data_IF_505439805171
#
_entry.id   IF_505439805171
#
_cell.length_a   1.000
_cell.length_b   1.000
_cell.length_c   1.000
_cell.angle_alpha   90.00
_cell.angle_beta   90.00
_cell.angle_gamma   90.00
#
_symmetry.space_group_name_H-M   'P 1'
#
loop_
_entity.id
_entity.type
_entity.pdbx_description
1 polymer ?
#
# COMPACT_ATOMS: atom_id res chain seq x y z
N UNK A 1 -12.25 -38.73 3.50
CA UNK A 1 -10.95 -38.12 3.33
C UNK A 1 -10.90 -36.44 3.39
N UNK A 2 -10.41 -35.78 3.90
CA UNK A 2 -10.14 -34.15 3.85
C UNK A 2 -10.78 -32.94 2.46
N UNK A 3 -11.37 -32.85 1.89
CA UNK A 3 -11.63 -32.05 1.11
C UNK A 3 -10.10 -31.68 0.47
N UNK A 4 -9.94 -30.63 -0.63
CA UNK A 4 -9.14 -29.46 -0.90
C UNK A 4 -7.90 -28.69 -0.15
N UNK A 5 -9.81 -27.62 0.17
CA UNK A 5 -9.53 -26.81 1.27
C UNK A 5 -9.46 -26.55 2.80
N UNK A 6 -9.83 -28.36 3.19
CA UNK A 6 -9.81 -28.40 4.34
C UNK A 6 -8.52 -28.55 4.60
N UNK A 7 -7.36 -29.20 3.27
CA UNK A 7 -6.23 -29.92 3.94
C UNK A 7 -5.12 -28.31 3.73
N UNK A 8 -6.06 -27.12 2.99
CA UNK A 8 -5.21 -25.95 2.39
C UNK A 8 -5.58 -25.04 3.61
N UNK A 9 -6.33 -25.32 4.63
CA UNK A 9 -6.93 -24.59 6.05
C UNK A 9 -5.61 -25.05 6.69
N UNK A 10 -5.51 -26.63 7.01
CA UNK A 10 -4.80 -26.83 7.70
C UNK A 10 -3.14 -26.15 7.45
N UNK A 11 -2.89 -26.19 6.45
CA UNK A 11 -1.50 -25.98 5.92
C UNK A 11 -1.46 -24.57 6.20
N UNK A 12 -2.03 -23.64 5.72
CA UNK A 12 -2.60 -21.97 6.32
C UNK A 12 -2.33 -21.83 7.85
N UNK A 13 -2.92 -22.62 8.50
CA UNK A 13 -2.97 -22.38 9.76
C UNK A 13 -1.65 -23.06 10.61
N UNK A 14 -0.91 -23.73 9.96
CA UNK A 14 0.12 -24.20 10.48
C UNK A 14 1.15 -23.07 9.83
N UNK A 15 1.46 -22.65 8.55
CA UNK A 15 1.98 -21.46 8.44
C UNK A 15 1.56 -20.37 9.53
N UNK A 16 0.84 -19.82 9.35
CA UNK A 16 -0.02 -18.78 10.43
C UNK A 16 1.01 -18.58 11.87
N UNK A 17 1.23 -19.59 12.47
CA UNK A 17 2.36 -20.46 13.54
C UNK A 17 3.37 -19.06 14.06
N UNK A 18 4.21 -18.97 12.49
CA UNK A 18 5.04 -18.07 13.06
C UNK A 18 5.25 -16.82 11.72
N UNK A 19 4.14 -16.93 11.28
CA UNK A 19 3.63 -15.53 10.12
C UNK A 19 2.78 -15.07 10.53
N UNK A 20 1.77 -14.71 11.26
CA UNK A 20 1.05 -13.61 11.65
C UNK A 20 1.78 -12.64 11.77
N UNK A 21 1.06 -11.55 11.00
CA UNK A 21 1.39 -9.94 11.10
C UNK A 21 0.26 -8.73 11.24
N UNK A 22 1.10 -8.14 12.66
CA UNK A 22 0.42 -6.80 12.91
C UNK A 22 -0.03 -5.78 11.66
N UNK A 23 -1.23 -5.91 10.90
CA UNK A 23 -1.79 -4.52 10.29
C UNK A 23 -2.70 -3.48 11.40
N UNK A 24 -2.49 -2.52 10.36
CA UNK A 24 -3.36 -1.05 10.72
C UNK A 24 -4.17 -1.27 9.25
N UNK A 25 -6.05 -2.13 9.16
CA UNK A 25 -6.59 -1.70 8.58
C UNK A 25 -6.67 0.01 8.41
N UNK A 26 -7.15 0.26 7.01
CA UNK A 26 -7.26 2.06 6.76
C UNK A 26 -8.51 1.55 6.24
N UNK A 27 -9.68 2.42 6.79
CA UNK A 27 -10.90 3.14 5.70
C UNK A 27 -11.07 4.38 5.41
N UNK A 28 -11.25 4.54 4.14
CA UNK A 28 -11.28 6.06 3.95
C UNK A 28 -12.73 6.10 3.40
N UNK A 29 -13.01 7.46 3.61
CA UNK A 29 -14.32 7.86 3.69
C UNK A 29 -14.15 9.20 2.99
N UNK A 30 -14.87 9.16 1.70
CA UNK A 30 -14.98 10.70 1.25
C UNK A 30 -15.59 11.60 2.11
N UNK A 31 -15.19 12.91 2.52
CA UNK A 31 -15.30 13.73 3.49
C UNK A 31 -16.04 15.38 2.40
N UNK A 32 -17.57 15.82 3.01
CA UNK A 32 -17.89 16.48 2.43
C UNK A 32 -17.46 18.30 2.76
N UNK A 33 -16.23 18.05 3.63
CA UNK A 33 -15.78 19.67 3.94
C UNK A 33 -14.02 19.09 3.88
N UNK A 34 -13.57 20.43 3.85
CA UNK A 34 -12.07 20.38 3.25
C UNK A 34 -11.90 19.41 5.12
N UNK A 35 -10.57 19.05 4.93
CA UNK A 35 -10.18 18.27 6.59
C UNK A 35 -8.52 19.05 6.69
N UNK A 36 -8.49 19.20 8.00
CA UNK A 36 -7.24 19.85 8.24
C UNK A 36 -5.91 19.66 7.69
N UNK A 37 -5.30 20.67 7.22
CA UNK A 37 -3.92 19.87 6.68
C UNK A 37 -2.91 19.01 7.69
N UNK A 38 -3.09 18.72 8.44
CA UNK A 38 -2.04 17.97 9.46
C UNK A 38 -2.54 16.52 9.67
N UNK A 39 -4.27 16.74 9.27
CA UNK A 39 -5.15 15.21 9.35
C UNK A 39 -4.20 13.87 8.49
N UNK A 40 -4.70 12.74 8.96
CA UNK A 40 -4.40 11.53 8.09
C UNK A 40 -5.78 11.74 6.56
N UNK A 41 -5.03 11.17 5.34
CA UNK A 41 -5.83 11.58 4.08
C UNK A 41 -5.28 11.35 3.22
N UNK A 42 -6.14 10.14 2.60
CA UNK A 42 -5.85 10.18 0.76
C UNK A 42 -6.20 11.43 0.19
N UNK A 43 -5.57 11.93 -1.03
CA UNK A 43 -6.00 13.19 -1.46
C UNK A 43 -5.58 14.23 -0.49
N UNK A 44 -6.43 15.34 -1.56
CA UNK A 44 -6.69 16.86 -0.71
C UNK A 44 -5.25 17.51 -0.60
N UNK A 45 -5.84 19.11 0.05
CA UNK A 45 -4.44 19.48 0.05
C UNK A 45 -3.18 19.21 1.31
N UNK A 46 -2.00 18.99 1.12
CA UNK A 46 -1.22 18.40 1.80
C UNK A 46 -0.47 19.28 2.85
N UNK A 47 -0.03 18.98 4.12
CA UNK A 47 0.68 19.43 4.63
C UNK A 47 2.28 19.79 4.27
N UNK A 48 2.53 21.60 4.41
CA UNK A 48 3.88 21.32 3.83
C UNK A 48 4.53 22.00 4.94
N UNK A 49 5.36 21.72 5.88
CA UNK A 49 5.34 23.18 7.10
C UNK A 49 5.73 24.73 6.52
N UNK A 50 5.65 25.32 7.28
CA UNK A 50 5.77 26.64 7.26
C UNK A 50 7.51 27.11 6.08
N UNK A 51 7.07 27.63 4.98
CA UNK A 51 8.41 28.08 4.70
C UNK A 51 9.43 26.57 3.68
N UNK A 52 8.97 25.79 3.91
CA UNK A 52 9.16 24.37 2.95
C UNK A 52 8.47 24.60 1.70
N UNK A 53 8.74 23.64 0.49
CA UNK A 53 8.56 23.15 -0.39
C UNK A 53 7.29 22.03 -0.62
N UNK A 54 6.77 21.58 -1.58
CA UNK A 54 6.19 20.76 -1.51
C UNK A 54 7.52 19.92 -3.03
N UNK A 55 7.41 18.68 -3.18
CA UNK A 55 8.98 17.73 -3.60
C UNK A 55 8.60 18.13 -5.56
N UNK A 56 8.81 18.08 -6.46
CA UNK A 56 9.08 17.64 -7.46
C UNK A 56 9.38 17.20 -8.14
N UNK A 57 9.25 16.78 -9.35
CA UNK A 57 9.70 15.75 -10.19
C UNK A 57 11.10 15.66 -10.57
N UNK A 58 11.93 15.15 -11.42
CA UNK A 58 13.14 15.23 -12.13
C UNK A 58 12.95 16.32 -13.08
N UNK A 59 12.10 16.98 -13.46
CA UNK A 59 11.65 17.77 -14.11
C UNK A 59 11.35 19.65 -13.52
N UNK A 60 11.36 19.11 -12.62
CA UNK A 60 11.01 20.53 -11.64
C UNK A 60 9.12 20.55 -11.50
N UNK A 61 8.54 19.93 -12.14
CA UNK A 61 6.80 19.83 -11.81
C UNK A 61 7.04 19.67 -10.39
N UNK A 62 5.66 19.88 -9.67
CA UNK A 62 5.01 19.63 -8.70
C UNK A 62 4.38 18.27 -8.54
N UNK A 63 4.99 17.57 -7.68
CA UNK A 63 4.25 15.98 -7.14
C UNK A 63 2.74 16.25 -6.65
N UNK A 64 2.22 15.60 -6.66
CA UNK A 64 0.76 15.23 -6.20
C UNK A 64 0.79 14.36 -4.80
N UNK A 65 0.64 14.57 -3.83
CA UNK A 65 -0.02 14.23 -2.89
C UNK A 65 -1.32 12.77 -2.46
N UNK A 66 -0.95 11.97 -2.42
CA UNK A 66 -1.72 10.84 -2.59
C UNK A 66 -2.22 10.09 -1.13
N UNK A 67 -1.49 10.22 -0.27
CA UNK A 67 -1.74 9.82 1.08
C UNK A 67 -1.14 10.79 1.80
N UNK A 68 -1.11 11.11 3.18
CA UNK A 68 -0.37 11.67 4.16
C UNK A 68 -0.75 11.03 5.80
N UNK A 69 -0.22 10.75 6.26
CA UNK A 69 -0.46 9.82 7.56
C UNK A 69 0.00 10.45 9.24
N UNK A 70 -0.38 11.40 9.25
CA UNK A 70 -0.53 11.50 10.85
C UNK A 70 -0.02 10.36 11.87
N UNK A 71 1.27 10.28 12.13
CA UNK A 71 1.36 8.86 12.99
C UNK A 71 1.11 9.02 14.09
N UNK A 72 0.49 10.03 14.80
CA UNK A 72 -0.19 10.52 16.37
C UNK A 72 -1.82 9.73 16.20
N UNK A 73 -2.48 9.82 15.17
CA UNK A 73 -3.74 9.35 14.89
C UNK A 73 -3.95 7.43 14.77
N UNK A 74 -2.33 7.09 14.34
CA UNK A 74 -2.69 5.50 14.47
C UNK A 74 -3.10 5.19 15.94
N UNK A 75 -3.33 4.41 15.94
CA UNK A 75 -3.78 3.13 16.95
C UNK A 75 -2.40 2.61 17.55
N UNK A 76 -1.82 1.59 18.70
CA UNK A 76 -1.01 1.55 19.14
C UNK A 76 -0.54 0.30 18.47
N UNK A 77 0.71 0.49 17.65
CA UNK A 77 1.01 -0.36 16.85
C UNK A 77 2.67 -0.33 16.34
N UNK A 78 3.89 -1.10 16.35
CA UNK A 78 4.62 -0.84 16.14
C UNK A 78 5.52 -1.33 14.68
N UNK A 79 4.78 -0.56 14.18
CA UNK A 79 4.76 -0.75 12.41
C UNK A 79 4.79 0.83 12.17
N UNK A 80 4.53 2.18 12.51
CA UNK A 80 4.74 3.50 11.85
C UNK A 80 5.45 4.07 13.42
N UNK A 81 6.46 4.93 12.94
CA UNK A 81 6.71 5.89 14.24
C UNK A 81 5.60 6.07 15.04
N UNK A 82 5.90 6.41 16.05
CA UNK A 82 4.84 7.49 17.45
C UNK A 82 4.75 8.97 17.09
N UNK A 83 5.32 9.59 16.05
CA UNK A 83 5.10 10.97 15.97
C UNK A 83 5.58 11.36 14.89
N UNK A 84 4.71 12.69 13.79
CA UNK A 84 5.29 13.12 12.67
C UNK A 84 4.34 12.75 11.68
N UNK A 85 4.41 13.23 10.52
CA UNK A 85 3.64 12.45 9.38
C UNK A 85 4.57 12.41 8.29
N UNK A 86 3.94 11.07 7.79
CA UNK A 86 4.70 9.99 6.37
C UNK A 86 3.81 10.55 5.54
N UNK A 87 4.16 11.12 4.13
CA UNK A 87 3.67 11.47 2.88
C UNK A 87 3.72 10.71 1.62
N UNK A 88 3.15 10.55 1.11
CA UNK A 88 3.47 9.55 -0.40
C UNK A 88 2.78 10.63 -1.44
N UNK A 89 3.42 11.13 -2.44
CA UNK A 89 3.42 11.63 -3.32
C UNK A 89 3.93 11.19 -4.67
N UNK A 90 3.21 11.54 -5.77
CA UNK A 90 3.65 10.61 -6.99
C UNK A 90 3.05 11.57 -8.02
N UNK A 91 3.76 11.54 -9.40
CA UNK A 91 3.69 12.39 -10.36
C UNK A 91 2.37 12.57 -11.19
N UNK A 92 1.21 13.47 -11.28
CA UNK A 92 0.36 13.51 -11.57
C UNK A 92 0.14 14.18 -13.49
N UNK A 93 1.96 14.08 -14.03
CA UNK A 93 1.96 14.50 -15.39
C UNK A 93 2.38 13.18 -15.96
N UNK A 94 2.84 12.23 -15.55
CA UNK A 94 3.43 10.89 -15.75
C UNK A 94 2.20 9.69 -16.00
N UNK A 95 2.24 9.24 -17.33
CA UNK A 95 0.82 8.05 -17.56
C UNK A 95 1.25 6.82 -16.44
N UNK A 96 1.87 6.79 -15.59
CA UNK A 96 2.61 5.64 -15.10
C UNK A 96 2.54 5.86 -13.20
N UNK A 97 2.44 7.64 -12.80
CA UNK A 97 2.31 8.10 -11.63
C UNK A 97 3.72 8.25 -10.86
N UNK A 98 4.80 8.21 -12.38
CA UNK A 98 6.04 7.88 -11.38
C UNK A 98 6.96 6.72 -11.16
N UNK A 99 5.61 5.48 -11.48
CA UNK A 99 6.09 4.59 -11.17
C UNK A 99 7.56 3.67 -12.46
N UNK A 100 8.17 3.14 -12.00
CA UNK A 100 9.49 2.62 -12.60
C UNK A 100 10.17 1.44 -12.34
N UNK A 101 9.36 0.02 -13.37
CA UNK A 101 9.88 -1.32 -12.95
C UNK A 101 10.76 -1.60 -13.01
N UNK A 102 12.21 -0.73 -13.40
CA UNK A 102 12.79 -1.10 -13.68
C UNK A 102 13.67 -0.85 -12.44
N UNK A 103 13.58 0.58 -12.19
CA UNK A 103 14.04 1.44 -10.60
C UNK A 103 13.07 1.81 -10.05
N UNK A 104 12.67 0.66 -9.25
CA UNK A 104 10.81 1.06 -8.31
C UNK A 104 11.48 1.47 -7.00
N UNK A 105 12.73 1.75 -6.59
CA UNK A 105 12.93 2.34 -5.63
C UNK A 105 14.00 3.89 -5.57
N UNK A 106 13.68 4.58 -6.72
CA UNK A 106 14.41 5.59 -7.58
C UNK A 106 12.56 6.50 -7.30
N UNK A 107 13.09 7.46 -6.24
CA UNK A 107 12.43 8.74 -5.97
C UNK A 107 12.29 9.87 -6.27
N UNK A 108 12.95 9.59 -8.06
CA UNK A 108 12.69 10.73 -8.75
C UNK A 108 11.59 11.91 -9.47
N UNK A 109 10.43 10.56 -9.51
CA UNK A 109 9.15 11.15 -9.81
C UNK A 109 7.90 10.59 -9.06
N UNK A 110 8.41 9.91 -7.95
CA UNK A 110 7.82 10.46 -6.42
C UNK A 110 8.47 10.35 -5.12
N UNK A 111 7.84 10.82 -4.15
CA UNK A 111 8.64 10.38 -3.02
C UNK A 111 7.98 10.38 -1.58
N UNK A 112 8.26 9.39 -0.82
CA UNK A 112 8.18 9.34 0.58
C UNK A 112 8.59 10.72 1.56
N UNK A 113 7.79 11.13 1.79
CA UNK A 113 9.20 11.91 3.08
C UNK A 113 8.23 11.76 4.73
N UNK A 114 9.11 11.66 5.28
CA UNK A 114 9.03 12.03 6.76
C UNK A 114 9.16 13.27 7.14
N UNK A 115 8.14 13.59 8.07
CA UNK A 115 8.41 14.97 8.88
C UNK A 115 8.58 14.61 10.30
N UNK A 116 9.42 14.58 11.11
CA UNK A 116 9.22 14.20 11.79
C UNK A 116 8.56 15.04 13.19
N UNK A 117 8.32 16.18 13.12
CA UNK A 117 7.57 17.10 14.08
C UNK A 117 6.22 17.93 13.12
N UNK A 118 5.50 17.62 13.05
CA UNK A 118 3.80 18.50 12.76
C UNK A 118 3.69 19.89 13.38
N UNK A 119 3.92 20.88 12.91
CA UNK A 119 4.09 22.17 13.11
C UNK A 119 2.99 23.07 12.36
N UNK A 120 3.08 24.51 12.17
CA UNK A 120 2.29 25.22 11.83
C UNK A 120 2.28 24.43 10.16
N UNK A 121 1.18 24.21 9.27
CA UNK A 121 1.05 24.44 8.06
C UNK A 121 1.27 25.52 7.28
N UNK A 122 2.51 25.84 6.07
CA UNK A 122 1.95 26.79 5.30
C UNK A 122 0.54 27.15 4.47
N UNK A 123 -0.13 28.30 4.58
CA UNK A 123 -1.31 28.76 4.43
C UNK A 123 -0.90 28.48 2.90
N UNK A 124 -0.26 28.81 2.06
CA UNK A 124 -0.23 28.78 0.76
C UNK A 124 -0.20 27.41 0.07
N UNK A 125 0.24 26.47 0.48
CA UNK A 125 -0.01 25.00 -0.15
C UNK A 125 -0.87 24.93 -0.63
N UNK A 126 -1.07 24.54 -1.92
CA UNK A 126 -2.19 23.93 -2.98
C UNK A 126 -2.12 22.57 -3.88
N UNK A 127 -3.13 22.43 -4.42
CA UNK A 127 -2.76 21.17 -5.12
C UNK A 127 -1.90 21.56 -6.07
N UNK A 128 -1.89 20.49 -6.92
CA UNK A 128 -0.86 20.72 -8.60
C UNK A 128 -2.01 20.85 -9.20
N UNK A 129 -1.36 21.19 -10.34
CA UNK A 129 -2.69 21.31 -11.69
C UNK A 129 -2.94 20.15 -12.44
N UNK A 130 -4.02 19.90 -12.63
CA UNK A 130 -4.24 17.82 -12.63
C UNK A 130 -5.55 18.05 -13.99
N UNK A 131 -5.14 17.87 -15.31
CA UNK A 131 -6.09 17.78 -16.17
C UNK A 131 -6.60 16.51 -16.42
N UNK A 132 -7.63 16.35 -17.04
CA UNK A 132 -8.36 14.45 -17.17
C UNK A 132 -7.68 13.52 -17.66
N UNK A 133 -6.56 14.22 -18.80
CA UNK A 133 -5.94 13.16 -19.67
C UNK A 133 -4.56 12.56 -18.95
N UNK A 134 -4.32 13.21 -17.32
CA UNK A 134 -3.37 13.11 -16.61
C UNK A 134 -4.03 11.57 -15.62
N UNK A 135 -5.21 11.35 -15.72
CA UNK A 135 -5.90 10.28 -14.78
C UNK A 135 -5.76 9.95 -13.68
N UNK A 136 -5.45 11.46 -12.98
CA UNK A 136 -5.08 11.34 -11.16
C UNK A 136 -6.32 10.34 -10.70
N UNK A 137 -5.51 9.85 -9.79
CA UNK A 137 -6.31 8.67 -8.76
C UNK A 137 -7.83 8.80 -7.97
N UNK A 138 -7.58 10.17 -7.53
CA UNK A 138 -8.63 10.84 -6.94
C UNK A 138 -9.57 11.85 -7.82
N UNK A 139 -11.00 11.36 -7.61
CA UNK A 139 -11.87 12.00 -8.90
C UNK A 139 -12.88 12.60 -8.14
N UNK A 140 -13.06 13.90 -8.08
CA UNK A 140 -12.73 14.83 -8.45
C UNK A 140 -11.47 15.04 -7.69
N UNK A 141 -10.19 15.93 -8.53
CA UNK A 141 -9.03 15.86 -7.94
C UNK A 141 -8.77 16.79 -6.28
N UNK A 142 -9.92 17.67 -6.16
CA UNK A 142 -9.95 18.10 -4.72
C UNK A 142 -10.64 16.77 -3.73
N UNK A 143 -11.25 15.80 -4.26
CA UNK A 143 -11.36 15.15 -3.06
C UNK A 143 -10.33 14.78 -2.06
N UNK A 144 -10.82 14.71 -0.80
CA UNK A 144 -10.22 13.74 0.50
C UNK A 144 -10.97 13.01 1.09
N UNK A 145 -10.88 11.97 1.22
CA UNK A 145 -11.05 10.88 1.82
C UNK A 145 -10.16 10.77 3.49
N UNK A 146 -11.30 11.35 4.48
CA UNK A 146 -10.98 11.17 5.82
C UNK A 146 -10.29 9.35 6.16
N UNK A 147 -9.54 9.31 7.42
CA UNK A 147 -8.91 7.94 7.37
C UNK A 147 -9.36 7.59 8.57
N UNK A 148 -9.98 6.28 9.10
CA UNK A 148 -10.08 5.95 10.29
C UNK A 148 -9.12 4.42 10.46
N UNK A 149 -8.95 3.57 11.40
CA UNK A 149 -7.53 2.93 11.87
C UNK A 149 -7.91 1.69 12.69
N UNK A 150 -7.78 0.70 12.25
CA UNK A 150 -8.47 0.00 12.96
C UNK A 150 -6.74 -1.58 13.34
N UNK A 151 -6.41 -2.08 13.97
CA UNK A 151 -5.36 -3.12 14.29
C UNK A 151 -5.95 -4.45 13.40
N UNK A 152 -5.51 -4.92 13.29
CA UNK A 152 -6.26 -6.65 13.01
C UNK A 152 -4.46 -7.60 13.02
N UNK A 153 -4.87 -8.94 13.20
CA UNK A 153 -3.72 -9.65 13.07
C UNK A 153 -3.88 -10.19 11.61
N UNK A 154 -3.05 -10.29 10.97
CA UNK A 154 -3.53 -11.03 9.27
C UNK A 154 -2.19 -12.12 9.04
N UNK A 155 -3.21 -12.97 9.00
CA UNK A 155 -2.56 -14.04 8.37
C UNK A 155 -1.24 -14.32 7.04
N UNK A 156 -0.64 -15.40 7.27
CA UNK A 156 0.08 -15.50 5.68
C UNK A 156 -0.75 -15.25 4.45
N UNK A 157 -0.25 -14.47 3.61
CA UNK A 157 -0.90 -14.22 1.58
C UNK A 157 0.33 -14.74 1.01
N UNK A 158 -0.42 -14.98 -0.41
CA UNK A 158 0.37 -14.78 -1.52
C UNK A 158 1.22 -13.51 -1.77
N UNK A 159 0.75 -12.62 -1.10
CA UNK A 159 2.36 -11.30 -1.17
C UNK A 159 3.78 -11.71 -0.43
N UNK A 160 3.38 -12.81 0.45
CA UNK A 160 5.26 -13.15 0.86
C UNK A 160 5.52 -13.84 -0.49
N UNK A 161 7.21 -13.58 -0.86
CA UNK A 161 7.54 -14.06 -1.29
C UNK A 161 7.84 -15.84 -1.73
N UNK A 162 7.95 -16.31 -0.18
CA UNK A 162 8.10 -17.39 0.20
C UNK A 162 6.90 -18.34 0.35
N UNK A 163 5.75 -17.83 -0.10
CA UNK A 163 4.59 -18.13 0.64
C UNK A 163 4.00 -19.42 -0.41
N UNK A 164 4.24 -19.59 -1.44
CA UNK A 164 3.70 -20.86 -2.19
C UNK A 164 4.77 -21.90 -1.84
N UNK A 165 5.92 -21.97 -1.93
CA UNK A 165 7.21 -22.53 -2.14
C UNK A 165 6.89 -23.35 -0.30
N UNK A 166 6.63 -22.66 0.81
CA UNK A 166 6.54 -23.04 2.08
C UNK A 166 5.37 -23.36 2.59
N UNK A 167 4.16 -23.19 1.62
CA UNK A 167 3.07 -23.54 1.08
C UNK A 167 2.86 -25.41 0.86
N UNK A 168 3.78 -25.04 -0.20
CA UNK A 168 3.83 -27.15 -0.82
C UNK A 168 4.71 -27.67 -0.02
N UNK A 169 6.00 -27.02 0.25
CA UNK A 169 6.70 -27.81 1.46
C UNK A 169 6.33 -28.62 2.56
N UNK A 170 4.97 -27.27 3.27
CA UNK A 170 4.43 -27.76 4.49
C UNK A 170 3.63 -28.62 4.45
N UNK A 171 2.75 -28.78 2.52
CA UNK A 171 1.71 -29.34 2.48
C UNK A 171 2.57 -31.04 2.16
N UNK A 172 3.46 -30.98 1.35
CA UNK A 172 4.09 -32.45 1.12
C UNK A 172 4.09 -33.53 2.51
N UNK A 173 5.03 -32.32 3.72
CA UNK A 173 4.49 -33.03 4.80
C UNK A 173 4.17 -33.50 5.27
N UNK A 174 2.46 -32.86 5.43
CA UNK A 174 1.52 -33.46 6.47
C UNK A 174 0.87 -34.25 5.14
N UNK A 175 0.70 -34.82 4.04
CA UNK A 175 -0.08 -35.33 3.01
C UNK A 175 1.03 -35.57 1.94
N UNK A 176 1.68 -36.61 1.95
CA UNK A 176 2.52 -37.90 1.26
C UNK A 176 1.99 -38.50 0.99
N UNK A 177 0.56 -38.99 0.55
CA UNK A 177 0.25 -39.47 -0.63
C UNK A 177 -0.66 -38.45 -1.86
N UNK A 178 -0.33 -37.12 -1.35
CA UNK A 178 -1.08 -36.01 -2.14
C UNK A 178 -0.32 -35.23 -2.25
N UNK A 179 1.30 -35.33 -2.90
CA UNK A 179 1.96 -33.47 -3.26
C UNK A 179 1.46 -33.25 -4.32
N UNK A 180 2.10 -31.71 -3.93
CA UNK A 180 1.95 -30.72 -4.92
C UNK A 180 3.25 -30.73 -5.79
N UNK A 181 3.21 -30.79 -6.68
CA UNK A 181 4.51 -31.03 -7.45
C UNK A 181 5.17 -30.25 -8.07
N UNK A 182 4.32 -29.22 -8.25
CA UNK A 182 4.75 -27.47 -9.15
C UNK A 182 4.12 -26.48 -8.31
N UNK A 183 5.02 -25.17 -8.49
CA UNK A 183 4.40 -23.80 -7.96
C UNK A 183 2.67 -23.62 -8.55
N UNK A 184 2.26 -24.04 -9.61
CA UNK A 184 0.94 -23.96 -10.16
C UNK A 184 0.01 -24.56 -9.11
N UNK A 185 0.41 -26.10 -8.78
CA UNK A 185 -0.48 -26.88 -8.05
C UNK A 185 -0.59 -26.28 -6.48
N UNK A 186 0.30 -25.44 -6.26
CA UNK A 186 0.39 -24.72 -4.36
C UNK A 186 -0.39 -23.59 -4.20
N UNK A 187 0.07 -22.42 -5.49
CA UNK A 187 -0.97 -21.42 -5.66
C UNK A 187 -1.85 -22.05 -6.15
N UNK A 188 -2.79 -23.36 -6.76
CA UNK A 188 -3.86 -23.43 -6.73
C UNK A 188 -4.29 -24.05 -5.68
N UNK A 189 -3.96 -24.67 -4.92
CA UNK A 189 -4.39 -25.05 -3.72
C UNK A 189 -4.70 -24.10 -2.67
N UNK A 190 -3.53 -23.19 -2.72
CA UNK A 190 -3.84 -21.89 -1.52
C UNK A 190 -5.19 -21.04 -2.19
N UNK A 191 -5.61 -20.86 -2.89
CA UNK A 191 -6.45 -19.68 -3.57
C UNK A 191 -7.52 -20.55 -3.36
N UNK A 192 -8.05 -21.72 -2.84
CA UNK A 192 -9.13 -22.05 -2.24
C UNK A 192 -9.54 -21.82 -0.80
N UNK A 193 -8.66 -21.27 -0.41
CA UNK A 193 -8.36 -20.64 0.95
C UNK A 193 -7.95 -19.37 1.40
N UNK A 194 -7.94 -18.59 0.36
CA UNK A 194 -7.11 -16.84 0.14
C UNK A 194 -8.29 -15.93 0.37
N UNK A 195 -7.99 -15.61 1.65
CA UNK A 195 -9.17 -14.64 1.97
C UNK A 195 -9.06 -13.04 1.30
N UNK A 196 -10.32 -12.71 1.34
CA UNK A 196 -10.09 -11.02 0.42
C UNK A 196 -9.17 -9.96 1.22
N UNK A 197 -7.90 -10.13 1.14
CA UNK A 197 -7.23 -9.34 1.48
C UNK A 197 -7.21 -7.91 0.76
N UNK A 198 -8.13 -7.08 0.07
CA UNK A 198 -8.33 -6.04 -0.73
C UNK A 198 -8.77 -5.25 0.23
N UNK A 199 -8.07 -4.21 0.74
CA UNK A 199 -8.26 -3.81 1.36
C UNK A 199 -7.11 -2.40 2.10
N UNK A 200 -7.17 -1.38 2.06
CA UNK A 200 -6.01 -0.36 2.05
C UNK A 200 -5.27 -0.34 3.72
N UNK A 201 -3.81 -0.38 4.35
CA UNK A 201 -3.29 -1.08 6.00
C UNK A 201 -2.23 -0.52 5.23
N UNK A 202 -1.29 -0.11 6.51
CA UNK A 202 -0.24 0.06 7.05
C UNK A 202 0.52 -1.41 7.66
N UNK A 203 1.33 -1.93 7.42
CA UNK A 203 1.78 -3.11 7.72
C UNK A 203 1.05 -4.56 7.45
N UNK A 204 1.08 -5.53 7.68
CA UNK A 204 0.63 -6.88 7.63
C UNK A 204 1.11 -7.50 5.82
N UNK A 205 0.71 -7.67 5.19
CA UNK A 205 1.25 -8.11 3.95
C UNK A 205 0.53 -7.08 3.15
N UNK A 206 1.28 -6.76 1.66
CA UNK A 206 0.89 -5.86 0.83
C UNK A 206 -0.22 -6.45 -0.29
N UNK A 207 -0.78 -5.70 -0.91
CA UNK A 207 -1.85 -6.43 -1.67
C UNK A 207 -1.34 -6.24 -3.83
N UNK A 208 -1.08 -7.10 -3.77
CA UNK A 208 -1.08 -6.77 -5.82
C UNK A 208 -1.66 -7.52 -6.74
N UNK A 209 -2.07 -6.81 -7.59
CA UNK A 209 -2.73 -7.17 -8.45
C UNK A 209 -2.40 -8.09 -9.67
N UNK A 210 -1.17 -7.90 -9.60
CA UNK A 210 0.01 -8.41 -10.58
C UNK A 210 1.07 -8.84 -9.82
N UNK A 211 2.15 -8.90 -10.69
CA UNK A 211 3.00 -9.83 -9.72
C UNK A 211 4.01 -9.04 -8.46
N UNK A 212 4.70 -9.68 -7.64
CA UNK A 212 5.05 -8.75 -6.29
C UNK A 212 6.79 -8.52 -7.43
N UNK A 213 7.12 -6.84 -7.17
CA UNK A 213 8.65 -6.57 -8.29
C UNK A 213 9.57 -7.45 -6.88
N UNK A 214 9.55 -8.01 -6.02
CA UNK A 214 10.69 -8.66 -5.71
C UNK A 214 10.71 -10.35 -6.04
N UNK A 215 10.26 -10.22 -6.87
CA UNK A 215 10.21 -11.49 -7.31
C UNK A 215 11.16 -11.86 -8.51
N UNK A 216 11.31 -10.47 -8.99
CA UNK A 216 12.11 -10.42 -10.32
C UNK A 216 13.27 -9.59 -9.99
N UNK A 217 13.66 -9.04 -8.55
CA UNK A 217 14.52 -8.41 -7.99
C UNK A 217 15.10 -8.72 -7.25
N UNK A 218 16.26 -9.38 -6.51
CA UNK A 218 16.55 -9.58 -5.16
C UNK A 218 17.09 -8.54 -4.38
N UNK A 219 17.81 -7.76 -5.03
CA UNK A 219 18.09 -6.48 -4.19
C UNK A 219 16.71 -5.72 -3.64
N UNK A 220 15.47 -5.95 -4.00
CA UNK A 220 14.36 -6.19 -3.25
C UNK A 220 13.66 -6.43 -2.33
N UNK A 221 14.52 -7.67 -2.28
CA UNK A 221 13.76 -8.64 -1.20
C UNK A 221 13.70 -8.37 0.47
N UNK A 222 15.09 -7.64 0.47
CA UNK A 222 15.00 -7.36 2.07
C UNK A 222 13.74 -5.61 2.42
N UNK A 223 12.67 -5.29 1.44
CA UNK A 223 11.94 -4.55 1.60
C UNK A 223 10.23 -4.99 2.16
N UNK A 224 10.67 -5.76 3.26
CA UNK A 224 9.79 -6.96 3.73
C UNK A 224 8.54 -6.01 4.40
N UNK A 225 8.96 -4.65 4.74
CA UNK A 225 7.50 -3.90 5.93
C UNK A 225 6.82 -3.28 4.71
N UNK A 226 5.17 -3.56 4.49
CA UNK A 226 4.59 -3.07 4.10
C UNK A 226 4.51 -1.86 4.94
N UNK A 227 4.88 -0.70 4.34
CA UNK A 227 4.82 0.99 4.27
C UNK A 227 3.25 1.26 4.59
N UNK A 228 2.45 0.92 2.81
CA UNK A 228 1.21 1.71 2.62
C UNK A 228 0.90 0.37 1.73
N UNK A 229 -0.54 0.10 1.53
CA UNK A 229 -1.05 -0.05 0.69
C UNK A 229 -2.53 0.40 0.59
N UNK A 230 -2.71 0.75 -0.93
CA UNK A 230 -3.80 1.99 -1.38
C UNK A 230 -4.52 0.97 -2.14
N UNK A 231 -6.24 0.37 -2.19
CA UNK A 231 -6.46 -0.11 -2.90
C UNK A 231 -7.74 1.18 -3.34
N UNK A 232 -8.18 0.96 -4.71
CA UNK A 232 -8.92 1.30 -5.34
C UNK A 232 -10.41 1.65 -4.52
N UNK A 233 -11.08 3.01 -3.82
CA UNK A 233 -12.20 2.50 -3.05
C UNK A 233 -13.26 3.86 -3.99
N UNK A 234 -13.98 3.12 -4.14
CA UNK A 234 -14.95 2.79 -5.42
C UNK A 234 -16.18 1.94 -5.05
N UNK A 235 -17.56 2.86 -4.76
CA UNK A 235 -18.48 2.24 -4.92
C UNK A 235 -19.01 1.74 -6.23
N UNK A 236 -18.73 0.38 -6.75
CA UNK A 236 -18.80 -0.04 -7.78
C UNK A 236 -20.74 -0.83 -8.08
N UNK A 237 -21.45 -0.32 -6.93
CA UNK A 237 -22.82 -0.78 -7.16
C UNK A 237 -23.30 0.93 -7.70
N UNK A 238 -22.74 1.83 -7.62
CA UNK A 238 -23.05 3.55 -8.05
C UNK A 238 -22.19 4.02 -8.62
N UNK A 239 -21.46 3.69 -9.57
CA UNK A 239 -20.03 4.37 -10.39
C UNK A 239 -19.86 5.56 -10.90
N UNK A 240 -21.83 6.25 -11.28
CA UNK A 240 -22.42 7.36 -11.81
C UNK A 240 -22.65 8.61 -10.84
N UNK A 241 -22.70 8.38 -9.51
CA UNK A 241 -23.70 9.30 -8.72
C UNK A 241 -22.20 10.36 -8.41
N UNK A 242 -21.03 10.48 -9.23
CA UNK A 242 -20.67 11.58 -9.17
C UNK A 242 -20.09 11.52 -7.73
N UNK A 243 -19.96 11.02 -6.93
CA UNK A 243 -19.29 10.15 -5.90
C UNK A 243 -17.85 10.52 -5.62
N UNK A 244 -17.46 11.30 -5.04
CA UNK A 244 -15.58 11.32 -5.01
C UNK A 244 -14.97 9.76 -5.16
N UNK A 245 -13.91 9.31 -5.71
CA UNK A 245 -13.31 7.85 -5.56
C UNK A 245 -11.92 7.97 -5.89
N UNK A 246 -11.30 6.97 -5.05
CA UNK A 246 -10.02 6.81 -5.31
C UNK A 246 -9.88 5.66 -6.34
N UNK A 247 -9.22 5.77 -7.37
CA UNK A 247 -9.07 4.31 -8.50
C UNK A 247 -7.56 4.38 -9.11
N UNK A 248 -7.06 3.46 -8.73
CA UNK A 248 -5.88 3.33 -9.81
C UNK A 248 -6.22 2.23 -11.03
N UNK A 249 -6.62 3.43 -11.69
CA UNK A 249 -6.89 2.65 -12.81
C UNK A 249 -8.15 2.34 -13.31
N UNK A 250 -7.89 1.28 -13.69
CA UNK A 250 -9.28 0.23 -13.84
C UNK A 250 -10.10 -1.24 -12.15
N UNK A 251 -9.45 -0.58 -11.37
CA UNK A 251 -9.74 -1.51 -10.05
C UNK A 251 -7.97 -1.68 -9.90
N UNK A 252 -7.48 -1.42 -9.12
CA UNK A 252 -6.05 -1.81 -8.87
C UNK A 252 -5.53 -1.16 -7.14
N UNK A 253 -4.21 -1.60 -7.12
CA UNK A 253 -3.73 -0.94 -5.86
C UNK A 253 -2.05 -0.27 -5.96
N UNK A 254 -1.79 0.32 -4.92
CA UNK A 254 -0.22 0.92 -5.04
C UNK A 254 0.04 0.73 -4.07
N UNK A 255 1.55 -0.02 -3.27
CA UNK A 255 2.22 -0.37 -2.49
C UNK A 255 3.73 0.16 -2.01
N UNK A 256 4.22 0.69 -1.35
CA UNK A 256 5.18 1.47 -0.53
C UNK A 256 5.48 0.37 0.37
N UNK A 257 6.83 -0.26 -0.02
CA UNK A 257 7.44 -1.29 1.04
C UNK A 257 9.12 -0.70 1.32
N UNK A 258 9.53 -0.95 2.62
CA UNK A 258 10.50 -0.46 3.06
C UNK A 258 11.37 -1.42 4.07
N UNK A 259 12.32 -1.35 3.98
CA UNK A 259 13.24 -2.74 4.95
C UNK A 259 13.27 -2.17 6.43
N UNK A 260 13.48 -3.15 7.17
CA UNK A 260 13.31 -3.03 8.86
C UNK A 260 14.16 -1.64 9.24
N UNK A 261 15.49 -1.59 8.54
CA UNK A 261 16.73 -1.12 9.31
C UNK A 261 16.38 0.57 9.18
N UNK A 262 15.86 0.49 7.90
CA UNK A 262 15.17 2.10 7.37
C UNK A 262 14.46 2.94 8.51
N UNK A 263 13.32 2.02 8.39
CA UNK A 263 12.20 2.44 9.43
C UNK A 263 12.50 2.81 10.53
N UNK A 264 13.12 1.67 11.41
CA UNK A 264 13.92 1.93 12.90
C UNK A 264 14.99 2.61 12.48
N UNK A 265 15.82 3.56 11.85
CA UNK A 265 16.53 4.32 11.30
C UNK A 265 15.86 5.93 11.06
N UNK A 266 14.41 6.21 10.50
CA UNK A 266 13.47 6.89 10.30
C UNK A 266 13.97 7.64 9.04
N UNK A 267 14.51 6.66 8.22
CA UNK A 267 15.15 6.85 6.70
C UNK A 267 14.19 6.07 5.78
N UNK A 268 13.76 7.05 4.69
CA UNK A 268 12.66 7.08 3.85
C UNK A 268 13.44 7.15 2.41
N UNK A 269 14.55 7.24 2.41
CA UNK A 269 14.96 7.27 1.13
C UNK A 269 15.60 6.22 0.22
N UNK A 270 15.11 4.37 0.49
CA UNK A 270 15.06 3.53 -0.27
C UNK A 270 13.51 2.68 0.00
N UNK A 271 13.12 3.87 -0.38
CA UNK A 271 11.49 2.72 -0.48
C UNK A 271 11.30 2.41 -2.00
N UNK A 272 10.01 1.34 -1.92
CA UNK A 272 9.94 1.35 -2.94
C UNK A 272 8.75 1.19 -3.34
N UNK A 273 8.06 1.95 -4.45
CA UNK A 273 6.88 2.40 -4.88
C UNK A 273 6.64 1.28 -6.20
N UNK A 274 5.18 0.68 -5.81
CA UNK A 274 4.55 0.15 -7.14
C UNK A 274 2.97 0.25 -7.50
N UNK A 275 2.65 0.50 -8.26
CA UNK A 275 1.19 0.27 -8.50
C UNK A 275 0.90 -0.67 -10.02
N UNK A 276 -0.33 -1.35 -9.58
CA UNK A 276 -1.02 -2.50 -10.57
C UNK A 276 -2.84 -2.58 -10.77
N UNK A 277 -3.11 -2.00 -11.81
CA UNK A 277 -4.43 -2.80 -12.35
C UNK A 277 -4.63 -3.89 -12.80
N UNK A 278 -5.78 -4.28 -13.00
CA UNK A 278 -6.46 -5.88 -13.55
C UNK A 278 -6.45 -4.99 -14.95
#
# INVERSE_FOLDING_TARGET
MSTLEEKAQHVADALNKDHVKQAVRITATASKTPLPKTASKFGGIPYVPMGASAPTNSSGQPLGMIAQINCAELPPNDIYPKTGMVQFWIDPKDEAWGFDAAKPASQENWRVIYYKNVGRPDPNTTLPAVEPKDNWPVEPTQAEFALSFEVIEQGITGAANYYYEDFARVWNKMYPESQLESYQEAQGAALTIEENDEFSKIGGYPYFVQSDPRFFNEALQGHTVNLLTIVSEVDWAEPHDGSPKLMWCGGGAANWLITPEQLAAGDFSNVIFEWSSS
#
